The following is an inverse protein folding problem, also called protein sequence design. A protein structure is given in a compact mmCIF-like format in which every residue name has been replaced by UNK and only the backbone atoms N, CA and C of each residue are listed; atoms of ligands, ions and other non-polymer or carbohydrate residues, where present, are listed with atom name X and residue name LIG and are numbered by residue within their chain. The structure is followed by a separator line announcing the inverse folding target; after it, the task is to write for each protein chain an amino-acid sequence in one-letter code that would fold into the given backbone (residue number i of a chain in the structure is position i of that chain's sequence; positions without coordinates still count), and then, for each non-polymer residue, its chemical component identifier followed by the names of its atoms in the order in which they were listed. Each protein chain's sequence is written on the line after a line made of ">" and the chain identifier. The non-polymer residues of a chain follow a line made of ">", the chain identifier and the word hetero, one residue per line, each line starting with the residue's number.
data_IF_075393766467
#
_entry.id   IF_075393766467
#
_cell.length_a   1.000
_cell.length_b   1.000
_cell.length_c   1.000
_cell.angle_alpha   90.00
_cell.angle_beta   90.00
_cell.angle_gamma   90.00
#
_symmetry.space_group_name_H-M   'P 1'
#
loop_
_entity.id
_entity.type
_entity.pdbx_description
1 polymer ?
#
# COMPACT_ATOMS: atom_id res chain seq x y z
N UNK A 1 11.60 1.57 -15.27
CA UNK A 1 12.23 0.71 -14.05
C UNK A 1 11.73 -0.78 -14.00
N UNK A 2 12.49 -1.52 -14.27
CA UNK A 2 11.98 -2.71 -14.43
C UNK A 2 12.12 -3.77 -12.93
N UNK A 3 11.26 -4.60 -13.04
CA UNK A 3 11.03 -5.39 -11.54
C UNK A 3 11.69 -6.73 -12.19
N UNK A 4 12.70 -7.58 -11.35
CA UNK A 4 12.93 -8.90 -11.49
C UNK A 4 12.07 -9.92 -10.67
N UNK A 5 11.46 -10.52 -10.08
CA UNK A 5 11.36 -11.65 -9.36
C UNK A 5 11.77 -12.76 -9.97
N UNK A 6 11.93 -13.65 -8.67
CA UNK A 6 12.81 -14.73 -9.07
C UNK A 6 11.88 -15.92 -8.78
N UNK A 7 10.74 -15.31 -8.23
CA UNK A 7 9.40 -16.61 -8.06
C UNK A 7 9.24 -17.48 -9.30
N UNK A 8 8.82 -18.84 -9.51
CA UNK A 8 8.40 -19.25 -10.43
C UNK A 8 8.68 -19.45 -11.85
N UNK A 9 10.00 -19.11 -11.83
CA UNK A 9 10.89 -19.03 -13.28
C UNK A 9 11.37 -17.85 -13.45
N UNK A 10 11.35 -16.76 -12.85
CA UNK A 10 11.88 -15.14 -12.95
C UNK A 10 10.70 -14.56 -14.29
N UNK A 11 10.57 -13.71 -13.48
CA UNK A 11 9.44 -12.93 -14.18
C UNK A 11 10.14 -11.13 -13.99
N UNK A 12 9.93 -10.52 -15.45
CA UNK A 12 10.37 -9.18 -15.93
C UNK A 12 9.03 -8.44 -16.03
N UNK A 13 9.07 -7.64 -14.70
CA UNK A 13 7.88 -6.74 -15.01
C UNK A 13 7.97 -5.19 -15.72
N UNK A 14 7.14 -4.50 -16.26
CA UNK A 14 7.67 -3.09 -16.32
C UNK A 14 7.49 -2.29 -14.73
N UNK A 15 7.43 -1.81 -14.23
CA UNK A 15 6.88 -1.07 -13.37
C UNK A 15 6.60 0.65 -13.47
N UNK A 16 7.53 1.01 -13.99
CA UNK A 16 7.62 2.61 -14.61
C UNK A 16 8.03 3.23 -15.60
N UNK A 17 7.67 3.50 -16.56
CA UNK A 17 7.93 4.25 -17.74
C UNK A 17 7.04 5.70 -17.87
N UNK A 18 7.49 6.49 -17.92
CA UNK A 18 7.34 7.87 -17.85
C UNK A 18 8.41 9.19 -18.63
N UNK A 19 7.98 9.51 -18.89
CA UNK A 19 8.58 11.05 -19.32
C UNK A 19 8.39 12.25 -18.59
N UNK A 20 9.18 12.88 -17.88
CA UNK A 20 9.18 14.15 -16.83
C UNK A 20 9.81 15.32 -17.64
N UNK A 21 9.02 16.38 -17.15
CA UNK A 21 9.70 17.53 -18.09
C UNK A 21 9.23 18.80 -16.48
N UNK A 22 10.98 18.89 -15.97
CA UNK A 22 11.05 19.74 -14.87
C UNK A 22 10.90 21.45 -15.72
N UNK A 23 10.38 22.24 -15.25
CA UNK A 23 9.72 23.55 -15.45
C UNK A 23 10.48 24.55 -14.29
N UNK A 24 10.01 24.16 -13.33
CA UNK A 24 10.20 24.81 -12.11
C UNK A 24 9.96 24.84 -10.59
N UNK A 25 10.42 24.55 -9.93
CA UNK A 25 10.67 23.90 -8.22
C UNK A 25 9.30 23.60 -8.10
N UNK A 26 8.19 24.49 -8.01
CA UNK A 26 7.02 24.83 -7.80
C UNK A 26 6.00 23.91 -8.61
N UNK A 27 6.55 23.39 -10.11
CA UNK A 27 5.19 23.00 -11.09
C UNK A 27 6.19 22.49 -11.96
N UNK A 28 6.33 21.16 -12.27
CA UNK A 28 6.66 20.06 -12.93
C UNK A 28 5.25 19.36 -13.49
N UNK A 29 6.03 18.40 -14.62
CA UNK A 29 4.83 17.84 -15.26
C UNK A 29 5.56 15.99 -15.64
N UNK A 30 4.86 15.18 -15.44
CA UNK A 30 5.12 13.57 -15.67
C UNK A 30 3.88 13.10 -16.58
N UNK A 31 4.40 12.39 -17.63
CA UNK A 31 3.29 11.86 -18.08
C UNK A 31 3.73 10.36 -18.43
N UNK A 32 2.47 9.09 -18.19
CA UNK A 32 3.34 7.68 -18.46
C UNK A 32 2.40 6.94 -17.79
N UNK A 33 3.70 5.69 -17.58
CA UNK A 33 2.72 4.73 -16.45
C UNK A 33 3.78 4.88 -15.43
N UNK A 34 3.12 5.58 -13.94
CA UNK A 34 3.75 6.26 -12.89
C UNK A 34 3.14 5.83 -11.61
N UNK A 35 3.98 5.38 -10.29
CA UNK A 35 3.43 5.29 -9.10
C UNK A 35 2.31 6.05 -8.62
N UNK A 36 0.90 5.70 -8.04
CA UNK A 36 -0.03 6.40 -7.74
C UNK A 36 -0.08 6.65 -6.65
N UNK A 37 0.77 7.93 -5.65
CA UNK A 37 1.10 7.67 -4.38
C UNK A 37 -0.17 8.43 -3.05
N UNK A 38 -0.43 6.81 -3.40
CA UNK A 38 -1.97 6.57 -2.12
C UNK A 38 -1.05 5.62 -1.35
N UNK A 39 -1.20 5.93 0.57
CA UNK A 39 -0.31 4.85 1.28
C UNK A 39 0.75 5.79 1.51
N UNK A 40 1.55 4.85 2.55
CA UNK A 40 3.12 5.65 2.46
C UNK A 40 3.92 4.10 2.18
N UNK A 41 3.32 2.66 1.95
CA UNK A 41 4.07 1.66 1.69
C UNK A 41 4.56 1.79 0.22
N UNK A 42 2.86 2.15 -0.81
CA UNK A 42 3.24 2.07 -1.90
C UNK A 42 4.14 3.18 -2.60
N UNK A 43 4.35 4.41 -1.97
CA UNK A 43 5.65 5.46 -2.56
C UNK A 43 7.11 4.81 -1.90
N UNK A 44 7.23 4.28 -0.76
CA UNK A 44 8.63 3.41 -0.60
C UNK A 44 7.99 2.28 -0.07
N UNK A 45 8.03 1.23 -1.29
CA UNK A 45 8.16 -0.44 -1.03
C UNK A 45 9.73 -0.93 -1.05
N UNK A 46 10.63 -0.22 -1.09
CA UNK A 46 12.23 -1.42 -0.97
C UNK A 46 12.34 -1.60 0.15
N UNK A 47 12.91 -2.66 -0.02
CA UNK A 47 12.74 -3.37 1.48
C UNK A 47 13.90 -2.61 2.54
N UNK A 48 14.70 -1.74 1.84
CA UNK A 48 15.22 -1.07 3.09
C UNK A 48 14.42 0.16 3.65
N UNK A 49 13.38 0.51 3.13
CA UNK A 49 12.70 1.86 3.70
C UNK A 49 11.97 1.42 4.78
N UNK A 50 11.81 -0.21 5.39
CA UNK A 50 10.84 -0.22 6.53
C UNK A 50 11.42 -1.76 7.26
N UNK A 51 11.20 -1.60 8.91
CA UNK A 51 12.04 -2.15 9.29
C UNK A 51 11.59 -4.15 8.95
N UNK A 52 10.59 -4.04 8.85
CA UNK A 52 10.40 -5.76 8.47
C UNK A 52 11.29 -6.23 8.42
N UNK A 53 11.26 -7.75 7.76
CA UNK A 53 11.86 -8.72 6.84
C UNK A 53 10.73 -8.61 5.14
N UNK A 54 9.57 -8.22 5.67
CA UNK A 54 8.29 -8.09 4.64
C UNK A 54 7.71 -6.63 4.90
N UNK A 55 6.59 -6.23 3.90
CA UNK A 55 6.41 -4.66 3.87
C UNK A 55 5.36 -4.88 4.64
N UNK A 56 4.67 -3.47 5.27
CA UNK A 56 3.45 -3.72 6.37
C UNK A 56 2.04 -4.16 5.35
N UNK A 57 1.64 -5.01 6.20
CA UNK A 57 0.81 -5.82 5.20
C UNK A 57 -0.75 -5.31 5.33
N UNK A 58 -1.05 -4.23 5.99
CA UNK A 58 -2.61 -3.93 5.87
C UNK A 58 -2.64 -2.72 4.88
N UNK A 59 -1.64 -1.97 4.41
CA UNK A 59 -1.84 -1.16 3.10
C UNK A 59 -1.88 -1.80 2.20
N UNK A 60 -0.73 -2.92 1.92
CA UNK A 60 -0.83 -3.59 0.44
C UNK A 60 -1.71 -5.12 0.35
N UNK A 61 -2.54 -5.27 1.45
CA UNK A 61 -4.09 -5.71 1.26
C UNK A 61 -4.63 -5.38 0.86
N UNK A 62 -5.06 -4.26 1.01
CA UNK A 62 -6.68 -3.71 0.53
C UNK A 62 -6.40 -2.11 -0.17
N UNK A 63 -4.97 -1.66 -0.75
CA UNK A 63 -4.76 -0.95 -2.14
C UNK A 63 -3.42 -1.79 -2.77
N UNK A 64 -3.80 -1.79 -4.12
CA UNK A 64 -2.63 -2.83 -4.73
C UNK A 64 -1.81 -2.13 -4.56
N UNK A 65 -0.32 -3.41 -4.24
CA UNK A 65 0.87 -3.68 -3.80
C UNK A 65 1.54 -2.77 -5.16
N UNK A 66 2.29 -2.15 -5.07
CA UNK A 66 3.28 -1.61 -6.17
C UNK A 66 2.41 -0.62 -6.93
N UNK A 67 1.68 0.06 -6.58
CA UNK A 67 0.31 0.88 -7.16
C UNK A 67 0.87 1.61 -7.99
N UNK A 68 0.95 1.41 -9.92
CA UNK A 68 0.98 2.28 -10.93
C UNK A 68 0.17 2.21 -11.48
N UNK A 69 -0.26 3.58 -12.39
CA UNK A 69 -1.24 3.21 -13.58
C UNK A 69 -0.85 4.40 -14.43
N UNK A 70 -1.08 4.61 -15.74
CA UNK A 70 -0.94 5.39 -17.12
C UNK A 70 -1.56 6.59 -16.82
N UNK A 71 -1.11 7.55 -16.91
CA UNK A 71 -1.60 9.17 -16.81
C UNK A 71 -0.56 10.18 -16.92
N UNK A 72 -1.10 11.19 -15.83
CA UNK A 72 -0.19 12.86 -16.16
C UNK A 72 -0.58 13.07 -14.36
N UNK A 73 0.68 13.73 -14.24
CA UNK A 73 1.23 14.27 -13.33
C UNK A 73 1.09 15.29 -12.74
N UNK A 74 1.10 16.16 -12.47
CA UNK A 74 1.30 17.74 -12.11
C UNK A 74 2.29 17.67 -10.73
N UNK A 75 3.36 18.00 -10.01
CA UNK A 75 4.11 18.22 -9.17
C UNK A 75 4.74 18.74 -8.93
N UNK A 76 5.14 19.39 -7.86
CA UNK A 76 6.05 20.69 -7.18
C UNK A 76 6.10 20.34 -5.92
N UNK A 77 7.09 21.31 -5.07
CA UNK A 77 7.32 22.30 -4.21
C UNK A 77 6.78 23.34 -3.62
N UNK A 78 6.13 24.02 -2.58
CA UNK A 78 5.58 25.25 -2.20
C UNK A 78 6.04 25.46 -1.05
N UNK A 79 6.65 26.53 -0.59
CA UNK A 79 6.82 27.57 0.08
C UNK A 79 8.60 27.43 0.55
N UNK A 80 8.92 27.21 2.06
CA UNK A 80 9.78 27.54 2.35
C UNK A 80 10.42 27.26 3.90
N UNK A 81 11.58 26.92 3.77
CA UNK A 81 11.99 26.55 5.56
C UNK A 81 10.68 25.61 6.53
N UNK A 82 10.00 26.28 6.96
CA UNK A 82 9.02 25.71 8.00
C UNK A 82 8.05 25.63 7.05
N UNK A 83 7.66 26.44 6.28
CA UNK A 83 6.27 26.29 5.46
C UNK A 83 6.74 25.40 4.01
N UNK A 84 7.23 24.37 4.23
CA UNK A 84 7.67 23.65 2.74
C UNK A 84 6.53 22.30 2.85
N UNK A 85 6.41 22.70 1.56
CA UNK A 85 5.13 21.64 0.77
C UNK A 85 5.47 20.91 -0.11
N UNK A 86 5.55 19.47 -0.19
CA UNK A 86 5.12 19.03 -1.81
C UNK A 86 3.62 18.47 -2.19
N UNK A 87 3.54 18.91 -3.29
CA UNK A 87 2.58 18.27 -4.10
C UNK A 87 2.16 17.38 -5.15
N UNK A 88 1.26 16.59 -5.25
CA UNK A 88 0.86 15.40 -6.71
C UNK A 88 -0.32 15.63 -6.74
N UNK A 89 -0.94 16.05 -7.98
CA UNK A 89 -1.70 15.85 -8.36
C UNK A 89 -1.60 14.76 -9.69
N UNK A 90 -2.49 14.24 -9.98
CA UNK A 90 -2.63 12.94 -11.04
C UNK A 90 -4.04 12.68 -11.31
N UNK A 91 -4.05 12.56 -12.89
CA UNK A 91 -5.00 12.01 -13.64
C UNK A 91 -4.49 10.72 -14.26
N UNK A 92 -4.80 9.54 -13.88
CA UNK A 92 -4.64 8.51 -14.11
C UNK A 92 -6.07 7.34 -14.95
N UNK A 93 -5.55 6.32 -15.15
CA UNK A 93 -6.44 5.00 -15.17
C UNK A 93 -7.13 4.78 -14.38
N UNK A 94 -8.48 4.76 -13.90
CA UNK A 94 -8.92 4.58 -12.48
C UNK A 94 -9.69 2.81 -12.28
N UNK A 95 -9.37 2.59 -11.32
CA UNK A 95 -8.90 1.44 -10.84
C UNK A 95 -10.47 0.49 -11.82
N UNK A 96 -10.47 -1.01 -11.48
CA UNK A 96 -11.59 -1.76 -12.85
C UNK A 96 -12.13 -2.45 -11.41
N UNK A 97 -13.61 -2.67 -11.02
CA UNK A 97 -14.28 -3.20 -10.49
C UNK A 97 -14.29 -4.59 -10.94
N UNK A 98 -13.99 -5.15 -11.87
CA UNK A 98 -13.66 -6.70 -11.64
C UNK A 98 -12.48 -7.17 -10.80
N UNK A 99 -11.98 -6.54 -10.79
CA UNK A 99 -10.52 -7.20 -9.69
C UNK A 99 -10.62 -7.11 -8.28
N UNK A 100 -12.02 -6.74 -7.72
CA UNK A 100 -12.36 -6.42 -6.43
C UNK A 100 -12.71 -7.47 -5.94
N UNK A 101 -12.22 -7.71 -4.64
CA UNK A 101 -12.24 -9.11 -4.00
C UNK A 101 -12.28 -8.98 -2.79
N UNK A 102 -13.18 -10.03 -1.97
CA UNK A 102 -13.76 -9.85 -0.56
C UNK A 102 -12.39 -9.93 0.41
N UNK A 103 -11.39 -10.77 0.26
CA UNK A 103 -10.27 -10.39 1.07
C UNK A 103 -9.03 -9.57 0.86
N UNK A 104 -9.31 -8.98 -0.28
CA UNK A 104 -8.32 -7.91 -0.96
C UNK A 104 -8.73 -6.60 -0.99
N UNK A 105 -9.81 -6.21 -0.64
CA UNK A 105 -10.89 -5.33 -1.04
C UNK A 105 -10.87 -4.98 -2.58
N UNK A 106 -9.90 -4.00 -2.71
CA UNK A 106 -9.72 -2.77 -4.21
C UNK A 106 -8.56 -2.83 -4.80
N UNK A 107 -7.46 -3.86 -4.02
CA UNK A 107 -6.15 -4.42 -4.33
C UNK A 107 -5.59 -4.79 -5.97
N UNK A 108 -6.73 -5.63 -6.02
CA UNK A 108 -6.45 -5.88 -7.67
C UNK A 108 -7.38 -5.44 -9.02
N UNK A 109 -7.56 -4.23 -8.70
CA UNK A 109 -8.26 -3.43 -9.24
C UNK A 109 -7.47 -2.77 -10.39
N UNK A 110 -6.44 -2.79 -9.76
CA UNK A 110 -5.20 -1.76 -10.75
C UNK A 110 -5.19 -2.74 -12.51
N UNK A 111 -5.12 -1.49 -13.24
CA UNK A 111 -5.30 -1.92 -14.52
C UNK A 111 -3.94 -2.56 -14.91
N UNK A 112 -3.97 -3.56 -16.26
CA UNK A 112 -2.32 -3.59 -16.31
C UNK A 112 -1.63 -2.56 -16.97
N UNK A 113 -0.38 -2.93 -17.46
CA UNK A 113 0.71 -2.51 -18.22
C UNK A 113 0.15 -2.05 -19.68
N UNK A 114 -0.29 -0.53 -20.42
CA UNK A 114 -0.17 -0.18 -21.35
C UNK A 114 -1.57 -1.17 -22.06
N UNK A 115 -1.39 -2.13 -22.66
CA UNK A 115 -2.34 -3.00 -23.16
C UNK A 115 -4.36 -2.92 -23.12
N UNK A 116 -4.26 -2.55 -22.21
CA UNK A 116 -5.59 -2.14 -21.63
C UNK A 116 -6.17 -1.51 -20.34
N UNK A 117 -5.39 -0.02 -20.26
CA UNK A 117 -5.89 0.87 -19.66
C UNK A 117 -7.45 1.31 -20.04
N UNK A 118 -8.46 1.39 -19.52
CA UNK A 118 -9.15 1.61 -19.96
C UNK A 118 -9.41 3.37 -19.39
N UNK A 119 -9.61 4.35 -19.53
CA UNK A 119 -10.10 5.66 -19.09
C UNK A 119 -11.22 5.93 -18.96
N UNK A 120 -12.52 4.90 -18.80
CA UNK A 120 -13.85 5.83 -19.09
C UNK A 120 -14.29 6.37 -18.00
N UNK A 121 -13.33 5.94 -17.05
CA UNK A 121 -13.63 6.82 -15.30
C UNK A 121 -12.74 6.46 -14.99
N UNK A 122 -11.82 7.60 -15.11
CA UNK A 122 -10.19 7.83 -14.78
C UNK A 122 -10.33 8.18 -13.31
N UNK A 123 -9.16 7.90 -12.75
CA UNK A 123 -8.76 8.05 -11.19
C UNK A 123 -8.22 9.55 -10.98
N UNK A 124 -8.72 9.96 -10.14
CA UNK A 124 -7.71 11.67 -9.59
C UNK A 124 -7.37 11.18 -8.34
N UNK A 125 -6.37 11.63 -8.11
CA UNK A 125 -5.01 11.73 -7.30
C UNK A 125 -5.03 12.84 -6.46
N UNK A 126 -4.56 13.23 -4.95
CA UNK A 126 -3.89 14.31 -4.80
C UNK A 126 -3.18 14.03 -3.69
N UNK A 127 -2.25 14.19 -3.79
CA UNK A 127 -1.48 14.41 -2.20
C UNK A 127 -0.82 15.38 -1.98
N UNK A 128 -0.51 15.81 -0.72
CA UNK A 128 0.26 16.92 0.17
C UNK A 128 0.98 16.27 1.57
N UNK A 129 2.65 16.84 0.87
CA UNK A 129 3.22 16.31 1.94
C UNK A 129 3.59 17.28 2.64
N UNK A 130 3.98 17.57 4.34
CA UNK A 130 4.66 19.08 4.61
C UNK A 130 6.20 18.29 4.83
N UNK A 131 6.79 19.19 5.00
CA UNK A 131 8.69 18.68 4.88
C UNK A 131 9.25 20.09 5.66
N UNK A 132 8.09 20.97 6.45
CA UNK A 132 9.01 22.08 6.64
C UNK A 132 9.73 21.48 8.15
N UNK A 133 10.20 20.60 8.84
CA UNK A 133 10.87 20.01 9.96
C UNK A 133 11.93 19.34 9.43
N UNK A 134 13.07 19.60 9.52
CA UNK A 134 14.22 18.47 9.33
C UNK A 134 13.41 17.31 10.18
N UNK A 135 14.02 16.42 9.15
CA UNK A 135 13.52 15.04 9.81
C UNK A 135 12.06 14.33 9.58
N UNK A 136 11.27 15.20 9.43
CA UNK A 136 10.09 15.26 9.71
C UNK A 136 8.51 15.20 8.25
N UNK A 137 8.66 14.39 7.98
CA UNK A 137 7.29 14.53 6.94
C UNK A 137 6.05 13.92 7.48
N UNK A 138 4.96 14.40 6.90
CA UNK A 138 3.58 14.63 7.33
C UNK A 138 2.39 14.41 6.10
N UNK A 139 2.30 13.22 5.41
CA UNK A 139 1.67 12.92 4.54
C UNK A 139 -0.08 13.24 4.66
N UNK A 140 -0.69 13.31 3.26
CA UNK A 140 -2.23 13.12 3.23
C UNK A 140 -2.18 12.79 1.66
N UNK A 141 -2.94 12.02 1.33
CA UNK A 141 -3.99 11.83 -0.07
C UNK A 141 -4.93 11.29 -0.40
N UNK A 142 -5.38 11.51 -1.33
CA UNK A 142 -6.88 11.39 -1.44
C UNK A 142 -6.87 10.76 -2.97
N UNK A 143 -7.75 9.57 -3.67
CA UNK A 143 -8.22 8.99 -4.50
C UNK A 143 -9.47 8.84 -4.65
N UNK A 144 -10.09 9.44 -5.78
CA UNK A 144 -11.09 9.25 -6.31
C UNK A 144 -11.55 8.58 -7.75
N UNK A 145 -12.43 7.78 -7.74
CA UNK A 145 -12.83 7.34 -9.21
C UNK A 145 -14.38 7.34 -9.03
N UNK A 146 -15.12 7.79 -10.05
CA UNK A 146 -16.48 8.30 -9.95
C UNK A 146 -16.96 6.67 -10.67
N UNK A 147 -16.54 6.44 -11.57
CA UNK A 147 -17.24 4.76 -11.58
C UNK A 147 -16.56 3.20 -11.95
N UNK A 148 -15.50 3.35 -11.22
CA UNK A 148 -14.97 1.69 -11.18
C UNK A 148 -15.62 0.16 -11.91
N UNK A 149 -16.98 0.57 -12.03
CA UNK A 149 -18.04 -0.45 -12.58
C UNK A 149 -17.72 -0.12 -13.91
N UNK A 150 -17.59 1.11 -14.16
CA UNK A 150 -17.19 2.02 -15.88
C UNK A 150 -15.96 1.13 -16.46
N UNK A 151 -15.00 1.05 -15.78
CA UNK A 151 -13.36 0.55 -16.42
C UNK A 151 -13.80 -0.91 -16.44
N UNK A 152 -14.79 -1.15 -16.44
CA UNK A 152 -14.85 -3.01 -16.51
C UNK A 152 -14.58 -3.60 -18.24
N UNK A 153 -13.35 -4.18 -18.36
CA UNK A 153 -13.42 -4.77 -19.24
C UNK A 153 -14.18 -5.75 -20.16
N UNK A 154 -15.52 -6.22 -19.52
CA UNK A 154 -16.48 -6.83 -19.71
C UNK A 154 -17.75 -6.05 -20.55
N UNK A 155 -18.05 -5.96 -21.62
CA UNK A 155 -19.15 -4.45 -21.55
C UNK A 155 -20.68 -5.13 -21.04
N UNK A 156 -21.35 -4.12 -20.58
CA UNK A 156 -22.55 -4.30 -19.82
C UNK A 156 -22.41 -5.28 -18.83
N UNK A 157 -21.06 -5.72 -18.27
CA UNK A 157 -21.26 -6.97 -16.81
C UNK A 157 -22.03 -6.24 -15.86
N UNK A 158 -22.20 -4.85 -15.48
CA UNK A 158 -22.35 -4.08 -14.48
C UNK A 158 -23.58 -3.54 -14.76
N UNK A 159 -24.08 -3.56 -16.00
CA UNK A 159 -25.49 -3.21 -16.66
C UNK A 159 -25.54 -1.22 -15.98
N UNK A 160 -24.53 -0.78 -16.16
CA UNK A 160 -24.89 0.63 -16.33
C UNK A 160 -24.95 1.10 -14.83
N UNK A 161 -24.62 0.23 -14.07
CA UNK A 161 -24.54 0.91 -12.40
C UNK A 161 -23.02 1.45 -12.41
N UNK A 162 -23.38 2.41 -11.04
CA UNK A 162 -22.22 3.00 -10.83
C UNK A 162 -21.28 2.80 -9.59
N UNK A 163 -19.98 2.47 -9.62
CA UNK A 163 -19.22 2.02 -8.11
C UNK A 163 -18.17 3.12 -7.73
N UNK A 164 -18.78 4.34 -7.21
CA UNK A 164 -17.77 5.72 -6.69
C UNK A 164 -16.77 4.71 -5.75
N UNK A 165 -15.69 5.34 -6.04
CA UNK A 165 -14.71 4.92 -5.01
C UNK A 165 -14.09 5.64 -4.72
N UNK A 166 -13.70 6.01 -3.19
CA UNK A 166 -12.86 6.91 -2.68
C UNK A 166 -12.18 6.27 -1.51
N UNK A 167 -10.77 6.61 -1.67
CA UNK A 167 -9.53 6.57 -0.65
C UNK A 167 -9.12 7.72 0.23
N UNK A 168 -9.19 7.54 1.15
CA UNK A 168 -8.35 8.77 1.85
C UNK A 168 -6.87 7.93 2.86
N UNK A 169 -6.00 8.68 2.47
CA UNK A 169 -4.74 8.31 3.47
C UNK A 169 -4.23 9.17 4.45
N UNK A 170 -3.68 8.82 5.57
CA UNK A 170 -2.47 9.81 6.44
C UNK A 170 -1.79 9.34 7.07
N UNK A 171 -0.12 9.94 6.78
CA UNK A 171 1.20 9.35 6.75
C UNK A 171 1.66 9.90 7.28
N UNK A 172 2.77 9.28 8.59
CA UNK A 172 3.71 10.44 9.03
C UNK A 172 5.17 9.74 8.90
N UNK A 173 6.59 9.86 8.90
CA UNK A 173 7.74 9.72 8.65
C UNK A 173 8.66 10.50 9.84
N UNK A 174 9.05 10.42 10.77
CA UNK A 174 10.38 10.90 11.45
C UNK A 174 11.24 9.89 11.32
N UNK A 175 12.46 10.70 11.00
CA UNK A 175 14.05 10.12 11.09
C UNK A 175 14.75 11.26 11.58
N UNK A 176 15.45 11.15 12.83
CA UNK A 176 16.88 11.37 13.49
C UNK A 176 17.57 10.47 13.46
N UNK A 177 18.93 11.12 14.32
CA UNK A 177 20.39 9.59 14.58
C UNK A 177 19.53 9.08 15.20
N UNK A 178 19.22 9.40 15.96
CA UNK A 178 18.78 7.73 17.36
C UNK A 178 17.49 7.27 16.88
N UNK A 179 16.39 8.00 16.67
CA UNK A 179 15.13 7.53 16.02
C UNK A 179 14.61 6.95 14.73
N UNK A 180 14.15 6.28 14.18
CA UNK A 180 13.44 6.34 12.94
C UNK A 180 12.14 5.71 13.60
N UNK A 181 10.85 6.62 13.33
CA UNK A 181 9.76 6.40 13.25
C UNK A 181 8.78 6.62 11.96
N UNK A 182 7.50 5.52 11.86
CA UNK A 182 6.57 5.41 10.68
C UNK A 182 5.29 5.57 11.41
N UNK A 183 4.10 5.66 10.67
CA UNK A 183 2.85 5.64 10.66
C UNK A 183 2.20 6.34 9.71
N UNK A 184 1.07 4.89 9.22
CA UNK A 184 -0.05 5.39 8.12
C UNK A 184 -1.35 5.18 8.79
N UNK A 185 -2.36 5.15 8.09
CA UNK A 185 -3.47 4.91 7.79
C UNK A 185 -4.61 5.28 6.57
N UNK A 186 -4.97 4.05 6.33
CA UNK A 186 -5.92 4.23 4.76
C UNK A 186 -7.38 3.58 5.32
N UNK A 187 -8.03 4.75 4.39
CA UNK A 187 -9.28 4.58 4.92
C UNK A 187 -10.45 4.44 3.48
N UNK A 188 -10.97 3.72 3.02
CA UNK A 188 -11.41 3.60 1.70
C UNK A 188 -13.51 3.17 1.99
N UNK A 189 -14.07 3.53 1.03
CA UNK A 189 -15.40 3.90 0.77
C UNK A 189 -15.60 3.52 -0.97
N UNK A 190 -16.16 2.59 -0.65
CA UNK A 190 -16.71 2.36 -2.24
C UNK A 190 -18.41 1.59 -2.22
N UNK A 191 -19.06 2.78 -3.15
CA UNK A 191 -20.03 3.08 -3.32
C UNK A 191 -20.75 1.42 -4.19
N UNK A 192 -22.32 1.25 -3.82
CA UNK A 192 -22.64 0.18 -4.85
C UNK A 192 -22.34 -1.34 -4.35
N UNK A 193 -21.21 -1.47 -3.52
CA UNK A 193 -20.58 -2.62 -3.10
C UNK A 193 -21.00 -3.82 -3.08
N UNK A 194 -22.31 -3.86 -2.85
CA UNK A 194 -23.43 -5.45 -2.52
C UNK A 194 -23.69 -5.41 -4.38
N UNK A 195 -24.03 -4.64 -5.03
CA UNK A 195 -23.93 -4.68 -6.42
C UNK A 195 -22.79 -5.03 -7.04
N UNK A 196 -21.61 -4.70 -6.65
CA UNK A 196 -20.50 -5.08 -7.02
C UNK A 196 -20.21 -6.91 -6.45
N UNK A 197 -20.51 -7.19 -5.59
CA UNK A 197 -20.30 -8.27 -5.03
C UNK A 197 -21.01 -9.07 -5.67
N UNK A 198 -22.73 -9.03 -5.93
CA UNK A 198 -23.26 -9.69 -6.54
C UNK A 198 -22.83 -9.95 -8.06
N UNK A 199 -22.09 -9.64 -8.53
CA UNK A 199 -21.51 -9.60 -10.38
C UNK A 199 -19.73 -10.72 -10.22
N UNK A 200 -19.31 -10.01 -9.40
CA UNK A 200 -17.50 -10.80 -8.86
C UNK A 200 -17.93 -12.19 -8.53
N UNK A 201 -19.10 -12.59 -8.46
CA UNK A 201 -19.05 -13.86 -7.69
C UNK A 201 -18.24 -14.90 -8.37
N UNK A 202 -17.27 -15.16 -7.81
CA UNK A 202 -16.24 -16.40 -8.37
C UNK A 202 -16.20 -17.53 -7.64
N UNK A 203 -17.25 -18.41 -8.21
CA UNK A 203 -17.86 -19.47 -7.54
C UNK A 203 -16.16 -20.75 -7.72
N UNK A 204 -15.78 -21.13 -6.84
CA UNK A 204 -15.08 -22.53 -6.76
C UNK A 204 -16.17 -23.41 -7.61
N UNK A 205 -15.58 -24.09 -8.56
CA UNK A 205 -16.07 -25.39 -9.52
C UNK A 205 -16.33 -26.45 -8.64
N UNK A 206 -15.91 -26.52 -7.40
CA UNK A 206 -15.38 -27.74 -6.13
C UNK A 206 -16.66 -27.24 -5.17
N UNK A 207 -16.89 -26.28 -4.94
CA UNK A 207 -17.77 -26.04 -3.62
C UNK A 207 -18.90 -25.99 -4.14
N UNK A 208 -19.59 -27.00 -3.28
CA UNK A 208 -21.03 -27.71 -3.02
C UNK A 208 -21.75 -26.43 -2.07
N UNK A 209 -21.45 -25.41 -1.18
CA UNK A 209 -21.33 -24.33 -0.43
C UNK A 209 -20.13 -23.26 -0.91
N UNK A 210 -20.75 -22.64 -1.76
CA UNK A 210 -20.07 -20.85 -1.89
C UNK A 210 -21.20 -19.82 -1.21
N UNK A 211 -20.41 -19.61 0.04
CA UNK A 211 -21.48 -18.05 0.73
C UNK A 211 -20.51 -17.05 0.27
N UNK A 212 -21.21 -16.45 -0.90
CA UNK A 212 -20.62 -15.08 -1.60
C UNK A 212 -20.06 -14.32 -0.38
N UNK A 213 -19.07 -14.34 0.42
CA UNK A 213 -18.39 -13.01 1.27
C UNK A 213 -18.40 -11.81 0.18
N UNK A 214 -19.53 -11.16 0.01
CA UNK A 214 -19.46 -9.72 -0.61
C UNK A 214 -18.31 -8.85 -0.11
N UNK A 215 -17.32 -8.10 -1.44
CA UNK A 215 -16.65 -6.79 -1.38
C UNK A 215 -17.70 -5.61 -0.12
N UNK A 216 -16.80 -5.58 0.54
CA UNK A 216 -16.65 -4.55 1.74
C UNK A 216 -17.48 -2.81 1.01
N UNK A 217 -18.66 -2.68 1.79
CA UNK A 217 -18.44 -0.74 1.20
C UNK A 217 -17.50 0.07 1.82
N UNK A 218 -16.48 -0.38 2.98
CA UNK A 218 -15.44 0.23 3.65
C UNK A 218 -14.40 -0.71 4.16
N UNK A 219 -12.99 -0.21 4.05
CA UNK A 219 -11.76 -0.83 4.55
C UNK A 219 -11.07 -0.47 5.16
N UNK A 220 -10.24 -0.60 6.19
CA UNK A 220 -9.61 0.47 7.06
C UNK A 220 -8.11 -0.38 7.10
N UNK A 221 -6.93 0.55 7.33
CA UNK A 221 -5.69 -0.24 7.79
C UNK A 221 -4.89 0.42 7.98
N UNK A 222 -4.45 0.35 9.45
CA UNK A 222 -3.35 1.11 9.59
C UNK A 222 -1.98 0.87 10.62
N UNK A 223 -0.84 1.83 10.87
CA UNK A 223 0.17 0.67 11.29
C UNK A 223 1.11 2.07 11.80
N UNK A 224 2.16 1.28 12.58
CA UNK A 224 3.02 2.13 13.45
C UNK A 224 4.35 1.28 13.87
N UNK A 225 5.14 2.00 13.13
CA UNK A 225 6.45 1.15 13.57
C UNK A 225 7.55 2.18 14.10
N UNK A 226 8.20 1.93 15.06
CA UNK A 226 9.40 2.46 15.35
C UNK A 226 10.68 1.58 16.00
N UNK A 227 11.93 2.34 15.30
CA UNK A 227 13.24 1.74 15.37
C UNK A 227 14.17 2.36 15.80
N UNK A 228 15.51 1.77 16.99
CA UNK A 228 16.21 2.80 17.60
C UNK A 228 17.35 2.22 17.35
N UNK A 229 18.41 3.44 17.03
CA UNK A 229 19.65 3.40 16.50
C UNK A 229 20.90 3.24 17.83
N UNK A 230 21.14 1.87 18.00
CA UNK A 230 21.86 1.35 18.87
C UNK A 230 23.20 2.57 18.99
N UNK A 231 23.92 2.40 17.72
CA UNK A 231 25.13 3.40 18.11
C UNK A 231 25.63 4.95 18.13
N UNK A 232 24.03 5.31 18.02
CA UNK A 232 23.33 6.73 18.30
C UNK A 232 23.46 6.91 20.01
N UNK A 233 22.93 6.17 20.82
CA UNK A 233 22.29 5.70 22.23
C UNK A 233 24.14 5.51 22.85
N UNK A 234 24.98 5.16 22.41
CA UNK A 234 26.54 4.52 22.52
C UNK A 234 27.16 5.97 22.03
N UNK A 235 26.89 6.43 22.07
CA UNK A 235 27.66 7.90 22.25
C UNK A 235 28.72 8.32 20.55
N UNK A 236 27.67 7.53 19.48
CA UNK A 236 28.04 7.47 18.29
C UNK A 236 29.60 6.79 18.06
N UNK A 237 30.00 5.47 19.37
CA UNK A 237 31.03 5.25 19.41
C UNK A 237 31.05 3.96 17.96
N UNK A 238 32.15 4.01 16.93
CA UNK A 238 32.09 3.77 15.62
C UNK A 238 32.37 2.55 15.92
N UNK A 239 32.58 1.49 17.30
CA UNK A 239 32.62 0.19 17.58
C UNK A 239 31.59 -0.41 17.38
N UNK A 240 30.71 -0.20 17.66
CA UNK A 240 29.28 -0.23 17.88
C UNK A 240 28.54 -0.61 16.38
N UNK A 241 28.26 -1.50 16.02
CA UNK A 241 27.48 -1.81 14.82
C UNK A 241 26.31 -0.63 14.55
N UNK A 242 25.79 -0.58 13.73
CA UNK A 242 24.77 -0.02 13.34
C UNK A 242 23.12 -0.84 13.21
N UNK A 243 22.98 -0.91 14.49
CA UNK A 243 21.87 -1.21 14.84
C UNK A 243 20.55 -1.21 15.02
N UNK A 244 19.22 -1.67 14.67
CA UNK A 244 18.12 -1.04 14.97
C UNK A 244 17.16 -1.97 15.81
N UNK A 245 17.05 -2.34 17.21
CA UNK A 245 15.92 -2.88 17.76
C UNK A 245 14.80 -2.21 17.01
N UNK A 246 13.62 -2.42 16.88
CA UNK A 246 12.29 -2.13 16.48
C UNK A 246 11.03 -3.05 16.62
N UNK A 247 9.94 -2.09 16.75
CA UNK A 247 8.65 -2.77 16.92
C UNK A 247 7.87 -2.28 15.89
N UNK A 248 6.28 -3.05 15.42
CA UNK A 248 5.85 -2.22 14.75
C UNK A 248 4.33 -3.30 15.17
N UNK A 249 3.15 -1.92 15.13
CA UNK A 249 1.95 -2.76 15.11
C UNK A 249 1.20 -2.53 13.88
N UNK A 250 0.68 -3.55 13.14
CA UNK A 250 -0.54 -2.91 12.34
C UNK A 250 -1.97 -4.03 12.30
N UNK A 251 -2.59 -3.01 11.84
CA UNK A 251 -4.46 -3.57 11.84
C UNK A 251 -4.78 -3.43 10.52
N UNK A 252 -5.46 -4.62 9.93
CA UNK A 252 -6.26 -3.96 8.67
C UNK A 252 -7.78 -4.96 8.64
N UNK A 253 -8.22 -4.61 7.99
CA UNK A 253 -9.80 -4.96 7.62
C UNK A 253 -10.52 -4.34 6.60
N UNK A 254 -10.63 -5.45 5.65
CA UNK A 254 -10.70 -5.46 4.30
C UNK A 254 -12.02 -5.49 3.76
N UNK A 255 -12.85 -5.65 5.09
CA UNK A 255 -14.73 -5.98 5.55
C UNK A 255 -15.09 -5.18 6.79
N UNK A 256 -14.20 -3.72 6.64
CA UNK A 256 -14.75 -3.20 8.07
C UNK A 256 -16.64 -2.70 8.09
N UNK A 257 -17.03 -2.71 6.85
CA UNK A 257 -18.82 -2.26 6.39
C UNK A 257 -18.96 -2.82 5.13
N UNK A 258 -19.98 -3.36 5.49
CA UNK A 258 -21.03 -3.73 4.41
C UNK A 258 -21.86 -2.61 4.06
N UNK A 259 -22.40 -3.40 2.99
CA UNK A 259 -24.27 -2.09 2.62
C UNK A 259 -25.19 -2.98 3.49
N UNK A 260 -25.91 -2.12 3.70
CA UNK A 260 -27.33 -3.09 4.48
C UNK A 260 -27.58 -4.27 4.02
N UNK A 261 -27.77 -5.20 4.55
CA UNK A 261 -28.16 -6.61 4.49
C UNK A 261 -27.17 -7.70 4.12
N UNK A 262 -25.83 -7.24 3.92
CA UNK A 262 -24.06 -7.55 3.85
C UNK A 262 -23.83 -8.28 5.15
N UNK A 263 -23.75 -9.70 4.95
CA UNK A 263 -22.83 -10.10 6.13
C UNK A 263 -20.70 -10.41 5.99
N UNK A 264 -20.49 -9.76 6.51
CA UNK A 264 -18.26 -9.10 6.89
C UNK A 264 -18.03 -10.33 7.28
N UNK A 265 -17.07 -10.93 6.49
CA UNK A 265 -16.79 -11.83 7.09
C UNK A 265 -15.32 -11.78 8.31
N UNK A 266 -15.35 -11.95 9.42
CA UNK A 266 -14.12 -11.48 10.42
C UNK A 266 -12.76 -12.18 10.31
N UNK A 267 -13.04 -13.28 9.67
CA UNK A 267 -11.66 -14.08 9.08
C UNK A 267 -10.27 -12.89 8.37
N UNK A 268 -11.15 -11.77 7.69
CA UNK A 268 -10.19 -10.95 7.08
C UNK A 268 -9.71 -9.81 8.22
N UNK A 269 -10.30 -9.59 9.26
CA UNK A 269 -10.09 -8.68 10.25
C UNK A 269 -8.44 -9.20 10.97
N UNK A 270 -7.30 -8.51 11.04
CA UNK A 270 -6.10 -8.97 11.54
C UNK A 270 -5.69 -7.66 11.93
N UNK A 271 -4.71 -8.32 13.32
CA UNK A 271 -3.75 -6.92 14.14
C UNK A 271 -2.43 -8.19 14.59
N UNK A 272 -1.53 -7.23 14.24
CA UNK A 272 -0.25 -7.85 14.72
C UNK A 272 0.70 -6.96 15.13
N UNK A 273 1.90 -7.93 15.52
CA UNK A 273 2.84 -6.99 16.13
C UNK A 273 4.27 -7.68 15.78
N UNK A 274 5.05 -7.29 15.32
CA UNK A 274 6.19 -7.49 14.82
C UNK A 274 7.57 -6.51 15.32
N UNK A 275 8.61 -7.47 15.88
CA UNK A 275 9.36 -7.07 17.05
C UNK A 275 10.75 -7.56 16.27
N UNK A 276 11.58 -7.28 16.03
CA UNK A 276 13.00 -7.23 15.62
C UNK A 276 13.95 -6.59 15.85
N UNK A 277 15.30 -6.95 14.71
CA UNK A 277 16.29 -6.16 14.88
C UNK A 277 16.86 -6.07 13.02
N UNK A 278 16.89 -4.44 13.17
CA UNK A 278 18.28 -4.60 11.64
C UNK A 278 19.57 -4.23 11.76
N UNK A 279 20.60 -5.04 11.04
CA UNK A 279 21.49 -4.80 11.78
C UNK A 279 22.22 -4.25 9.95
N UNK A 280 22.69 -2.99 9.60
CA UNK A 280 23.24 -2.38 8.78
C UNK A 280 25.09 -2.66 8.73
N UNK A 281 24.86 -3.80 7.87
CA UNK A 281 26.15 -4.57 7.82
C UNK A 281 27.05 -3.25 7.19
N UNK A 282 26.82 -2.92 5.94
CA UNK A 282 26.80 -1.53 4.70
C UNK A 282 26.06 -0.89 4.84
N UNK A 283 25.71 0.89 4.94
CA UNK A 283 25.22 1.74 4.59
C UNK A 283 23.87 1.78 3.68
N UNK A 284 24.04 0.64 2.81
CA UNK A 284 22.85 0.04 2.07
C UNK A 284 22.72 -1.44 1.54
N UNK A 285 23.26 -1.68 2.52
CA UNK A 285 23.20 -3.43 3.27
C UNK A 285 22.65 -4.13 4.49
N UNK A 286 21.27 -4.22 4.66
CA UNK A 286 20.87 -4.27 5.56
C UNK A 286 20.70 -6.09 6.18
N UNK A 287 20.72 -6.90 7.16
CA UNK A 287 20.29 -7.94 7.47
C UNK A 287 19.36 -7.50 8.87
N UNK A 288 18.12 -8.59 8.39
CA UNK A 288 16.68 -8.38 9.25
C UNK A 288 16.39 -9.24 9.50
N UNK A 289 16.02 -9.55 10.93
CA UNK A 289 15.67 -10.26 11.86
C UNK A 289 14.01 -9.85 12.33
N UNK A 290 12.72 -10.79 12.11
CA UNK A 290 11.95 -10.64 13.51
C UNK A 290 10.62 -11.73 13.35
N UNK A 291 10.44 -11.51 14.56
CA UNK A 291 9.13 -12.38 14.77
C UNK A 291 7.78 -11.42 14.75
N UNK A 292 6.72 -12.01 14.22
CA UNK A 292 5.31 -11.81 13.80
C UNK A 292 4.78 -12.52 14.80
N UNK A 293 3.55 -12.01 15.46
CA UNK A 293 2.69 -12.55 16.22
C UNK A 293 1.02 -11.92 14.95
N UNK A 294 0.63 -12.52 14.39
CA UNK A 294 -0.63 -12.31 13.74
C UNK A 294 -1.93 -13.08 14.64
N UNK A 295 -2.63 -12.33 14.72
CA UNK A 295 -4.40 -12.40 15.17
C UNK A 295 -5.30 -11.80 14.11
N UNK A 296 -6.20 -13.44 14.12
CA UNK A 296 -7.26 -13.37 12.84
C UNK A 296 -8.42 -13.45 13.46
N UNK A 297 -9.45 -12.49 12.84
CA UNK A 297 -10.93 -11.73 13.62
C UNK A 297 -11.40 -13.13 13.87
N UNK A 298 -11.21 -14.50 13.48
CA UNK A 298 -12.12 -15.80 14.03
C UNK A 298 -11.61 -16.74 12.67
N UNK A 299 -11.27 -18.31 13.45
CA UNK A 299 -10.91 -19.30 12.39
C UNK A 299 -12.28 -19.92 11.57
N UNK A 300 -13.66 -19.44 12.49
CA UNK A 300 -15.04 -19.72 11.61
C UNK A 300 -16.16 -19.15 10.63
N UNK A 301 -16.16 -19.19 9.48
CA UNK A 301 -16.54 -18.87 8.73
C UNK A 301 -18.04 -18.49 9.13
N UNK A 302 -18.51 -16.91 9.56
CA UNK A 302 -19.30 -16.27 9.60
C UNK A 302 -20.11 -16.93 11.06
N UNK A 303 -18.73 -17.20 11.93
CA UNK A 303 -19.11 -17.43 13.41
C UNK A 303 -18.03 -16.05 14.14
N UNK A 304 -18.83 -15.78 15.49
CA UNK A 304 -17.74 -15.78 16.25
C UNK A 304 -16.82 -16.71 17.21
N UNK A 305 -15.51 -16.78 16.71
CA UNK A 305 -14.71 -17.57 17.57
C UNK A 305 -13.93 -16.84 18.05
N UNK A 306 -12.65 -17.83 19.08
CA UNK A 306 -11.76 -17.18 19.17
C UNK A 306 -10.97 -16.63 18.32
N UNK A 307 -9.64 -15.51 18.21
CA UNK A 307 -8.77 -15.65 17.35
C UNK A 307 -7.99 -16.61 16.93
N UNK A 308 -7.92 -16.75 15.82
CA UNK A 308 -6.33 -17.93 15.86
C UNK A 308 -5.10 -17.12 15.73
N UNK A 309 -4.37 -17.07 16.26
CA UNK A 309 -2.55 -16.91 16.53
C UNK A 309 -2.10 -17.65 15.27
N UNK A 310 -1.25 -16.65 14.69
CA UNK A 310 -0.46 -17.64 13.43
C UNK A 310 0.91 -16.74 14.32
N UNK A 311 2.37 -17.29 14.39
CA UNK A 311 3.72 -16.93 14.82
C UNK A 311 4.45 -17.34 13.73
N UNK A 312 5.35 -16.12 13.42
CA UNK A 312 6.63 -16.67 12.56
C UNK A 312 7.56 -15.91 12.87
N UNK A 313 8.80 -16.39 12.46
CA UNK A 313 10.31 -15.88 12.71
C UNK A 313 10.99 -15.86 11.07
N UNK A 314 11.26 -14.88 10.64
CA UNK A 314 11.55 -14.59 9.73
C UNK A 314 12.98 -13.44 9.38
N UNK A 315 13.68 -14.29 8.59
CA UNK A 315 15.55 -13.28 8.16
C UNK A 315 15.24 -12.82 6.55
N UNK A 316 15.74 -12.04 6.71
CA UNK A 316 15.77 -10.91 5.42
C UNK A 316 17.24 -10.28 5.33
N UNK A 317 17.68 -10.10 3.62
CA UNK A 317 18.87 -9.17 3.05
C UNK A 317 18.22 -8.33 2.47
N UNK A 318 18.25 -7.21 2.39
CA UNK A 318 18.08 -5.98 1.37
C UNK A 318 19.73 -5.31 1.49
N UNK A 319 19.56 -4.98 -0.25
CA UNK A 319 20.92 -4.12 -0.50
C UNK A 319 20.04 -3.74 -1.66
N UNK A 320 20.73 -2.03 -1.59
CA UNK A 320 21.28 -1.04 -2.66
C UNK A 320 21.72 -0.40 -2.92
N UNK A 321 22.17 -0.57 -4.25
CA UNK A 321 22.94 0.22 -5.07
C UNK A 321 23.33 -0.80 -6.19
N UNK A 322 24.88 -0.56 -7.25
CA UNK A 322 24.98 -1.43 -8.29
C UNK A 322 25.99 -1.98 -7.37
N UNK A 323 25.88 -3.46 -8.28
CA UNK A 323 26.90 -4.19 -7.74
C UNK A 323 28.38 -4.37 -8.78
N UNK A 324 28.15 -3.58 -10.04
CA UNK A 324 29.52 -2.91 -10.64
C UNK A 324 29.64 -1.82 -10.48
N UNK A 325 30.63 -1.43 -9.95
CA UNK A 325 30.89 0.16 -9.79
C UNK A 325 31.87 0.40 -10.99
N UNK A 326 31.98 1.07 -12.21
CA UNK A 326 33.26 1.72 -13.29
C UNK A 326 34.17 2.10 -12.48
#
# INVERSE_FOLDING_TARGET
>A
EYETEMEKGGEVALEQFHITRLIHPAFNVRAGHMIVPVGLTNAHHEPINFFGTVRPEGETTILPSTWHETGIEFFGTLGKGYATFDYQVLVVAGLNANGFDRNTWVASGKQGLFEEDNFNSPGYVLRVDYRGVPGLRVGGSFYYCANTAGNSDKPNFYEGQKAPLRIYSGDLQYKNDYVTARANVVYGNLTNSKFISSKNVRLSNNASYSRVVPVAKNAVSYAGEVGVNLRSIFNHNPKVPVIYPFARYEYYNPQEKGEAGQTMDLRNKVSMWVAGLNWFALPNLVVKADYTTRQIGTGKMFGTGPYTSENEFSIGLAYIGWFFKK
#
